data_IF_683406016040
#
_entry.id   IF_683406016040
#
_cell.length_a   1.000
_cell.length_b   1.000
_cell.length_c   1.000
_cell.angle_alpha   90.00
_cell.angle_beta   90.00
_cell.angle_gamma   90.00
#
_symmetry.space_group_name_H-M   'P 1'
#
loop_
_entity.id
_entity.type
_entity.pdbx_description
1 polymer ?
#
# COMPACT_ATOMS: atom_id res chain seq x y z
N UNK A 1 9.06 -15.50 24.15
CA UNK A 1 8.26 -14.84 24.42
C UNK A 1 7.49 -15.00 22.91
N UNK A 2 6.13 -16.12 23.15
CA UNK A 2 5.25 -16.40 21.92
C UNK A 2 4.40 -15.40 21.55
N UNK A 3 4.23 -14.83 21.05
CA UNK A 3 3.11 -13.29 20.37
C UNK A 3 2.25 -14.34 20.35
N UNK A 4 1.01 -13.47 20.62
CA UNK A 4 -0.29 -14.49 20.08
C UNK A 4 -0.92 -13.91 18.97
N UNK A 5 -1.09 -15.08 18.46
CA UNK A 5 -1.46 -15.13 17.25
C UNK A 5 -3.28 -14.87 17.05
N UNK A 6 -4.22 -13.76 16.67
CA UNK A 6 -5.31 -13.25 16.83
C UNK A 6 -5.44 -13.15 15.53
N UNK A 7 -6.42 -14.33 15.23
CA UNK A 7 -7.07 -14.94 14.03
C UNK A 7 -7.94 -14.11 13.60
N UNK A 8 -7.76 -13.19 12.53
CA UNK A 8 -9.09 -11.78 11.94
C UNK A 8 -9.92 -12.92 11.49
N UNK A 9 -10.53 -14.03 11.92
CA UNK A 9 -11.67 -14.88 11.29
C UNK A 9 -12.82 -14.31 10.80
N UNK A 10 -12.83 -13.12 9.84
CA UNK A 10 -14.38 -12.34 8.95
C UNK A 10 -14.10 -12.69 7.73
N UNK A 11 -15.05 -12.94 7.00
CA UNK A 11 -15.01 -12.49 5.23
C UNK A 11 -14.61 -10.85 5.06
N UNK A 12 -13.15 -10.54 5.59
CA UNK A 12 -12.93 -8.81 5.07
C UNK A 12 -13.12 -8.96 3.81
N UNK A 13 -13.18 -7.83 3.10
CA UNK A 13 -13.14 -7.14 1.58
C UNK A 13 -11.63 -7.62 1.80
N UNK A 14 -11.02 -8.01 0.49
CA UNK A 14 -10.36 -9.00 -0.04
C UNK A 14 -8.74 -7.58 0.33
N UNK A 15 -8.31 -7.61 0.62
CA UNK A 15 -6.78 -6.33 0.40
C UNK A 15 -6.51 -6.04 -0.61
N UNK A 16 -6.36 -7.11 -1.50
CA UNK A 16 -6.20 -6.92 -2.85
C UNK A 16 -7.04 -5.72 -3.31
N UNK A 17 -8.37 -6.23 -3.35
CA UNK A 17 -9.36 -5.27 -4.27
C UNK A 17 -9.43 -3.58 -3.50
N UNK A 18 -9.30 -4.06 -2.02
CA UNK A 18 -8.72 -2.26 -1.18
C UNK A 18 -7.69 -1.75 -1.97
N UNK A 19 -6.69 -2.29 -2.12
CA UNK A 19 -5.66 -1.62 -2.40
C UNK A 19 -5.32 -1.08 -4.36
N UNK A 20 -6.32 -1.88 -4.52
CA UNK A 20 -6.64 -1.63 -5.72
C UNK A 20 -7.55 -0.27 -6.66
N UNK A 21 -8.64 -0.72 -5.68
CA UNK A 21 -9.00 0.88 -5.74
C UNK A 21 -8.30 1.81 -5.10
N UNK A 22 -7.82 2.01 -4.05
CA UNK A 22 -6.56 3.04 -3.29
C UNK A 22 -5.99 3.49 -4.09
N UNK A 23 -5.32 2.50 -5.36
CA UNK A 23 -4.20 3.11 -6.56
C UNK A 23 -5.14 3.29 -7.77
N UNK A 24 -6.37 3.58 -7.86
CA UNK A 24 -7.13 3.97 -8.99
C UNK A 24 -7.85 5.38 -8.76
N UNK A 25 -8.31 4.97 -7.11
CA UNK A 25 -8.94 6.61 -6.50
C UNK A 25 -7.68 7.37 -6.25
N UNK A 26 -6.52 7.27 -6.49
CA UNK A 26 -5.52 7.92 -5.42
C UNK A 26 -5.84 8.58 -3.63
N UNK A 27 -7.26 7.61 -3.21
CA UNK A 27 -7.35 8.06 -1.77
C UNK A 27 -5.99 7.77 -0.69
N UNK A 28 -5.85 8.52 -0.17
CA UNK A 28 -5.01 8.54 0.82
C UNK A 28 -3.47 8.34 0.49
N UNK A 29 -3.50 8.70 -0.77
CA UNK A 29 -1.89 8.75 -1.52
C UNK A 29 -1.33 10.00 -0.38
N UNK A 30 -0.15 9.45 -0.09
CA UNK A 30 1.00 10.17 0.86
C UNK A 30 2.69 10.33 0.29
N UNK A 31 2.67 9.81 -0.83
CA UNK A 31 4.10 10.04 -1.54
C UNK A 31 3.77 10.30 -3.01
N UNK A 32 4.54 11.00 -3.90
CA UNK A 32 4.72 10.75 -5.36
C UNK A 32 6.08 10.49 -5.54
N UNK A 33 6.13 9.67 -6.79
CA UNK A 33 7.46 9.20 -7.46
C UNK A 33 7.83 9.86 -8.96
N UNK A 34 9.07 10.80 -8.59
CA UNK A 34 8.99 11.66 -9.93
C UNK A 34 10.42 10.82 -10.53
N UNK A 35 9.37 10.60 -11.54
CA UNK A 35 10.37 9.99 -12.54
C UNK A 35 11.38 11.21 -13.71
N UNK A 36 12.48 10.37 -14.30
CA UNK A 36 13.03 11.72 -15.20
C UNK A 36 12.47 11.90 -15.84
N UNK A 37 11.97 13.24 -16.00
CA UNK A 37 11.25 13.75 -16.89
C UNK A 37 10.14 14.50 -17.46
N UNK A 38 9.71 14.29 -15.47
CA UNK A 38 8.43 15.19 -15.08
C UNK A 38 7.34 14.41 -15.16
N UNK A 39 7.29 13.11 -15.27
CA UNK A 39 6.22 12.21 -14.88
C UNK A 39 6.17 12.23 -13.41
N UNK A 40 4.88 11.78 -12.93
CA UNK A 40 4.85 12.16 -11.59
C UNK A 40 3.66 10.45 -10.98
N UNK A 41 3.88 9.61 -9.98
CA UNK A 41 2.93 8.85 -9.83
C UNK A 41 2.46 8.80 -8.23
N UNK A 42 1.23 9.40 -8.06
CA UNK A 42 0.87 9.28 -6.61
C UNK A 42 0.29 8.18 -6.05
N UNK A 43 1.28 7.61 -5.18
CA UNK A 43 1.21 6.20 -4.61
C UNK A 43 1.23 6.35 -2.87
N UNK A 44 1.15 5.31 -1.94
CA UNK A 44 1.48 4.78 -0.37
C UNK A 44 2.46 4.93 -0.15
N UNK A 45 2.85 4.89 1.16
CA UNK A 45 4.26 4.81 1.29
C UNK A 45 4.05 3.57 2.09
N UNK A 46 3.16 3.24 2.57
CA UNK A 46 3.28 2.00 3.29
C UNK A 46 3.26 0.52 2.76
N UNK A 47 2.47 0.97 1.29
CA UNK A 47 2.33 -0.56 0.27
C UNK A 47 3.62 -0.15 -0.19
N UNK A 48 4.64 0.34 -0.59
CA UNK A 48 5.76 0.60 -1.33
C UNK A 48 6.57 -0.27 -0.34
N UNK A 49 6.81 0.11 0.61
CA UNK A 49 7.76 -0.25 1.96
C UNK A 49 7.42 -1.66 1.76
N UNK A 50 6.28 -2.24 2.06
CA UNK A 50 5.97 -3.47 2.04
C UNK A 50 6.23 -4.43 0.82
N UNK A 51 6.13 -3.96 -0.25
CA UNK A 51 6.50 -4.34 -1.99
C UNK A 51 8.28 -4.70 -1.43
N UNK A 52 8.98 -3.63 -1.37
CA UNK A 52 9.92 -3.36 -1.65
C UNK A 52 10.95 -2.90 -0.34
N UNK A 53 11.78 -3.60 -0.21
CA UNK A 53 13.19 -3.01 1.20
C UNK A 53 13.75 -1.67 0.57
N UNK A 54 13.67 -0.85 -0.68
CA UNK A 54 14.78 0.18 -1.39
C UNK A 54 13.68 0.87 -1.42
N UNK A 55 12.12 0.95 -0.98
CA UNK A 55 11.38 1.98 -0.51
C UNK A 55 10.61 1.64 0.68
N UNK A 56 11.68 1.34 1.30
CA UNK A 56 11.18 1.54 3.18
C UNK A 56 11.88 3.05 3.51
#
# INVERSE_FOLDING_TARGET
MMGEVIRVSGRAPDVGDILKEAMLSQRFADVALCCPGGQRFLAHRLVLSAASPYLQ
#
